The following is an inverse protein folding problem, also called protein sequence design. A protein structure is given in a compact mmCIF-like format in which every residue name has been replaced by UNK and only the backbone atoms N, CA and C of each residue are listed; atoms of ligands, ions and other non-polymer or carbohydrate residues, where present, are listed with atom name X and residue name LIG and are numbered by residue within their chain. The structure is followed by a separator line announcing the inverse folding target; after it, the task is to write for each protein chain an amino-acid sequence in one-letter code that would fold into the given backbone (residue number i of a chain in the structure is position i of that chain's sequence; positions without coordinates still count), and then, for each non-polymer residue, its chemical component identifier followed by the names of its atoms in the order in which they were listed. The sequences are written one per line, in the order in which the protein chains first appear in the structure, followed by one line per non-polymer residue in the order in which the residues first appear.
data_IF_215586095109
#
_entry.id   IF_215586095109
#
_cell.length_a   1.000
_cell.length_b   1.000
_cell.length_c   1.000
_cell.angle_alpha   90.00
_cell.angle_beta   90.00
_cell.angle_gamma   90.00
#
_symmetry.space_group_name_H-M   'P 1'
#
loop_
_entity.id
_entity.type
_entity.pdbx_description
1 polymer ?
#
# COMPACT_ATOMS: atom_id res chain seq x y z
N UNK A 1 5.99 -13.70 -4.74
CA UNK A 1 7.15 -12.76 -4.24
C UNK A 1 6.86 -11.28 -3.46
N UNK A 2 7.38 -11.35 -2.56
CA UNK A 2 6.83 -10.47 -1.28
C UNK A 2 8.56 -9.58 -1.64
N UNK A 3 8.02 -8.30 -0.94
CA UNK A 3 9.30 -7.17 -0.58
C UNK A 3 8.92 -7.25 1.08
N UNK A 4 9.56 -7.25 1.84
CA UNK A 4 9.97 -7.95 3.39
C UNK A 4 11.48 -6.54 3.95
N UNK A 5 10.83 -5.68 4.79
CA UNK A 5 11.52 -4.48 5.10
C UNK A 5 11.02 -4.57 6.50
N UNK A 6 11.85 -4.47 7.62
CA UNK A 6 12.19 -4.49 8.75
C UNK A 6 13.26 -3.01 9.57
N UNK A 7 12.43 -2.42 10.52
CA UNK A 7 12.83 -1.06 11.05
C UNK A 7 13.99 -1.90 12.23
N UNK A 8 14.88 -1.23 12.73
CA UNK A 8 15.27 -1.20 13.99
C UNK A 8 15.99 0.22 14.54
N UNK A 9 14.73 0.33 15.86
CA UNK A 9 15.11 1.82 16.41
C UNK A 9 15.56 1.57 18.00
N UNK A 10 15.89 2.87 18.01
CA UNK A 10 16.28 2.89 19.92
C UNK A 10 15.12 2.42 20.94
N UNK A 11 14.11 3.01 20.65
CA UNK A 11 12.94 3.53 21.30
C UNK A 11 11.72 3.55 21.12
N UNK A 12 10.28 3.44 21.21
CA UNK A 12 9.09 3.05 20.50
C UNK A 12 8.68 4.25 19.80
N UNK A 13 9.40 5.64 20.87
CA UNK A 13 9.13 6.94 19.66
C UNK A 13 9.79 7.25 18.50
N UNK A 14 10.72 6.28 18.34
CA UNK A 14 11.56 6.59 16.80
C UNK A 14 11.10 5.25 16.18
N UNK A 15 10.50 4.02 16.11
CA UNK A 15 10.28 3.36 16.05
C UNK A 15 8.59 3.79 14.92
N UNK A 16 8.24 4.35 15.95
CA UNK A 16 6.48 5.13 15.19
C UNK A 16 7.06 5.76 14.51
N UNK A 17 8.47 6.70 13.73
CA UNK A 17 8.93 7.65 13.17
C UNK A 17 9.05 6.60 12.14
N UNK A 18 9.30 5.24 12.25
CA UNK A 18 9.84 4.32 11.35
C UNK A 18 9.29 4.15 10.31
N UNK A 19 7.45 3.63 11.52
CA UNK A 19 6.16 3.13 11.19
C UNK A 19 5.70 4.14 9.74
N UNK A 20 5.91 5.48 10.54
CA UNK A 20 5.45 6.10 9.58
C UNK A 20 5.22 6.78 8.34
N UNK A 21 6.87 6.88 8.55
CA UNK A 21 7.28 6.66 6.63
C UNK A 21 7.21 5.40 6.09
N UNK A 22 7.39 3.99 6.50
CA UNK A 22 6.78 3.08 6.14
C UNK A 22 4.86 3.18 5.58
N UNK A 23 3.93 3.65 6.87
CA UNK A 23 2.53 3.85 5.94
C UNK A 23 2.82 5.27 5.16
N UNK A 24 3.49 5.74 4.73
CA UNK A 24 3.95 7.22 3.89
C UNK A 24 4.18 6.43 2.63
N UNK A 25 4.90 5.88 2.12
CA UNK A 25 5.96 5.40 1.74
C UNK A 25 4.64 4.08 0.53
N UNK A 26 4.14 3.18 2.23
CA UNK A 26 2.84 2.59 0.94
C UNK A 26 1.78 3.45 0.31
N UNK A 27 1.40 4.45 1.05
CA UNK A 27 0.60 5.18 0.68
C UNK A 27 0.59 5.78 -1.34
N UNK A 28 2.08 6.24 -1.57
CA UNK A 28 2.45 6.59 -2.60
C UNK A 28 2.92 5.49 -2.95
N UNK A 29 3.04 4.60 -2.73
CA UNK A 29 3.45 3.07 -3.70
C UNK A 29 2.78 2.79 -4.59
N UNK A 30 1.45 2.23 -3.73
CA UNK A 30 0.02 1.89 -4.24
C UNK A 30 -0.81 3.25 -5.26
N UNK A 31 -0.60 4.79 -5.10
CA UNK A 31 -1.16 5.32 -5.48
C UNK A 31 -0.60 5.79 -7.04
N UNK A 32 1.10 5.38 -7.18
CA UNK A 32 2.28 5.32 -8.35
C UNK A 32 1.69 4.27 -9.26
N UNK A 33 0.83 3.38 -8.69
CA UNK A 33 0.03 2.07 -9.61
C UNK A 33 -0.91 1.80 -10.03
N UNK A 34 -1.43 3.23 -9.74
CA UNK A 34 -3.27 3.68 -10.16
C UNK A 34 -4.46 2.84 -8.98
N UNK A 35 -3.49 2.72 -7.99
CA UNK A 35 -4.26 1.86 -7.09
C UNK A 35 -4.72 2.62 -5.79
N UNK A 36 -6.22 2.75 -5.34
CA UNK A 36 -6.56 3.64 -4.15
C UNK A 36 -6.42 2.50 -2.69
N UNK A 37 -5.35 2.17 -2.47
CA UNK A 37 -5.12 1.24 -1.35
C UNK A 37 -5.53 1.97 -0.10
N UNK A 38 -6.38 1.39 0.70
CA UNK A 38 -7.05 2.27 2.01
C UNK A 38 -5.93 1.60 3.62
N UNK A 39 -5.56 2.48 3.68
CA UNK A 39 -5.01 1.93 5.06
C UNK A 39 -6.54 1.21 6.62
N UNK A 40 -6.05 0.25 6.57
CA UNK A 40 -7.13 -0.26 7.45
C UNK A 40 -6.75 -0.96 8.64
N UNK A 41 -7.25 -0.84 9.99
CA UNK A 41 -6.81 -1.17 11.00
C UNK A 41 -6.66 -2.93 11.00
N UNK A 42 -6.16 -3.72 11.33
CA UNK A 42 -6.12 -4.80 10.91
C UNK A 42 -5.52 -5.55 12.64
N UNK A 43 -6.00 -7.39 12.24
CA UNK A 43 -5.33 -7.77 13.79
C UNK A 43 -3.52 -7.85 13.63
N UNK A 44 -3.12 -8.16 14.65
CA UNK A 44 -1.49 -8.47 14.62
C UNK A 44 -1.29 -10.05 14.47
N UNK A 45 -2.16 -10.42 14.46
CA UNK A 45 -1.81 -12.29 14.53
C UNK A 45 -0.70 -13.14 15.13
N UNK A 46 0.06 -13.94 14.81
CA UNK A 46 1.60 -14.34 15.56
C UNK A 46 2.15 -13.37 15.58
N UNK A 47 1.78 -12.25 14.28
CA UNK A 47 3.37 -11.30 14.60
C UNK A 47 3.36 -10.47 16.05
N UNK A 48 2.21 -10.07 16.58
CA UNK A 48 1.56 -9.24 17.50
C UNK A 48 2.30 -7.87 17.34
N UNK A 49 2.39 -6.95 18.82
CA UNK A 49 1.97 -5.40 18.47
C UNK A 49 1.06 -5.24 18.85
N UNK A 50 0.79 -3.75 18.53
CA UNK A 50 -0.71 -3.19 18.71
C UNK A 50 -0.93 -2.30 17.96
N UNK A 51 0.18 -2.16 16.97
CA UNK A 51 0.20 -0.98 15.92
C UNK A 51 0.14 -1.74 14.69
N UNK A 52 -0.65 -2.15 13.79
CA UNK A 52 -1.07 -2.72 12.50
C UNK A 52 -2.13 -2.45 11.62
N UNK A 53 -1.39 -2.02 10.51
CA UNK A 53 -2.16 -1.79 9.07
C UNK A 53 -2.16 -2.60 8.10
N UNK A 54 -3.12 -3.00 7.49
CA UNK A 54 -3.37 -3.27 6.22
C UNK A 54 -3.92 -2.53 4.82
N UNK A 55 -3.29 -2.73 3.98
CA UNK A 55 -3.24 -2.11 2.79
C UNK A 55 -4.38 -2.93 1.92
N UNK A 56 -5.42 -2.27 1.78
CA UNK A 56 -6.40 -2.98 1.06
C UNK A 56 -7.19 -2.30 -0.40
N UNK A 57 -6.85 -2.81 -1.41
CA UNK A 57 -7.80 -2.03 -2.66
C UNK A 57 -9.01 -3.00 -2.71
N UNK A 58 -10.00 -2.16 -2.97
CA UNK A 58 -11.27 -2.05 -2.64
C UNK A 58 -11.23 -3.34 -4.17
N UNK A 59 -12.29 -4.23 -3.92
CA UNK A 59 -12.69 -5.27 -5.45
C UNK A 59 -13.29 -6.00 -5.10
N UNK A 60 -14.44 -6.18 -5.88
CA UNK A 60 -15.71 -7.29 -5.56
C UNK A 60 -15.17 -8.12 -5.25
N UNK A 61 -14.22 -9.02 -6.05
CA UNK A 61 -13.81 -10.64 -5.77
C UNK A 61 -12.78 -10.85 -4.36
N UNK A 62 -12.21 -9.82 -4.06
CA UNK A 62 -11.38 -9.46 -3.04
C UNK A 62 -11.82 -10.65 -1.73
N UNK A 63 -10.54 -11.00 -0.95
CA UNK A 63 -11.02 -11.90 0.00
C UNK A 63 -11.40 -11.62 1.30
N UNK A 64 -10.98 -10.31 1.75
CA UNK A 64 -11.52 -9.32 2.89
C UNK A 64 -12.54 -8.46 2.98
N UNK A 65 -13.60 -8.92 3.70
CA UNK A 65 -14.78 -7.83 3.83
C UNK A 65 -14.14 -6.81 4.70
N UNK A 66 -14.79 -5.28 4.37
CA UNK A 66 -14.06 -3.92 4.81
C UNK A 66 -15.14 -3.29 5.51
N UNK A 67 -14.83 -2.52 6.30
CA UNK A 67 -15.64 -1.24 6.39
C UNK A 67 -14.92 -0.15 7.05
N UNK A 68 -14.86 1.08 5.92
CA UNK A 68 -14.44 2.26 5.86
C UNK A 68 -15.23 3.61 5.62
N UNK A 69 -14.62 4.79 5.92
CA UNK A 69 -15.38 5.82 5.74
C UNK A 69 -15.17 6.60 3.93
N UNK A 70 -15.96 6.70 3.30
CA UNK A 70 -15.78 6.89 1.89
C UNK A 70 -14.17 7.75 1.75
N UNK A 71 -14.56 9.24 2.07
CA UNK A 71 -13.39 10.33 2.13
C UNK A 71 -12.08 9.18 1.75
N UNK A 72 -11.61 8.19 2.67
CA UNK A 72 -10.37 7.36 2.64
C UNK A 72 -9.76 6.87 0.99
N UNK A 73 -11.27 6.30 0.54
CA UNK A 73 -11.15 5.96 -0.73
C UNK A 73 -10.70 6.91 -1.78
N UNK A 74 -10.88 8.22 -1.60
CA UNK A 74 -11.00 9.32 -2.59
C UNK A 74 -9.85 10.10 -1.90
N UNK A 75 -9.43 9.89 -0.97
CA UNK A 75 -8.17 10.99 -0.15
C UNK A 75 -6.70 10.66 -0.95
N UNK A 76 -6.02 11.46 -1.82
CA UNK A 76 -4.94 11.11 -2.29
C UNK A 76 -4.17 11.07 -1.72
N UNK A 77 -2.66 9.66 -2.37
CA UNK A 77 -1.17 9.96 -1.48
C UNK A 77 -0.98 11.04 -1.33
N UNK A 78 -0.02 11.55 0.08
CA UNK A 78 0.77 12.58 -0.22
C UNK A 78 1.93 12.80 -1.20
N UNK A 79 1.90 14.10 -1.57
CA UNK A 79 3.01 14.67 -2.50
C UNK A 79 4.13 15.37 -1.97
N UNK A 80 5.42 15.77 -2.25
CA UNK A 80 6.41 16.30 -1.79
C UNK A 80 6.60 15.78 -0.22
N UNK A 81 6.92 14.81 0.23
CA UNK A 81 7.13 14.00 1.50
C UNK A 81 8.21 14.16 2.14
N UNK A 82 8.12 15.16 2.97
CA UNK A 82 9.61 14.96 3.89
C UNK A 82 9.72 13.50 4.93
N UNK A 83 10.42 13.07 4.28
CA UNK A 83 10.47 11.10 5.34
C UNK A 83 11.26 11.69 6.97
N UNK A 84 11.75 12.78 6.35
CA UNK A 84 13.06 12.65 7.41
C UNK A 84 12.17 13.64 8.77
N UNK A 85 11.40 14.63 8.40
CA UNK A 85 10.21 15.42 8.71
C UNK A 85 9.11 14.88 9.87
N UNK A 86 8.21 15.50 9.94
CA UNK A 86 6.98 15.00 11.25
C UNK A 86 5.84 14.39 10.04
N UNK A 87 6.21 12.86 10.06
CA UNK A 87 4.59 12.51 9.52
C UNK A 87 3.60 12.12 10.01
N UNK A 88 3.20 12.32 11.36
CA UNK A 88 2.51 11.89 12.01
C UNK A 88 1.00 12.47 11.81
N UNK A 89 0.83 13.90 11.32
CA UNK A 89 -0.01 14.68 10.82
C UNK A 89 -0.59 14.31 9.43
N UNK A 90 0.20 13.73 8.55
CA UNK A 90 -0.25 12.79 7.64
C UNK A 90 -0.64 11.44 7.89
N UNK A 91 0.21 10.52 8.92
CA UNK A 91 -0.72 9.06 9.34
C UNK A 91 -2.05 9.45 9.92
N UNK A 92 -2.05 10.83 11.09
CA UNK A 92 -3.65 10.98 11.52
C UNK A 92 -4.35 11.57 10.72
N UNK A 93 -4.37 12.10 9.55
CA UNK A 93 -5.31 12.24 8.26
C UNK A 93 -6.43 11.05 8.17
N UNK A 94 -4.93 10.06 8.10
CA UNK A 94 -6.24 8.87 7.76
C UNK A 94 -6.42 7.69 8.45
N UNK A 95 -6.10 7.87 9.87
CA UNK A 95 -5.72 7.05 10.83
C UNK A 95 -7.47 7.73 11.92
N UNK A 96 -7.50 8.83 11.56
CA UNK A 96 -8.48 9.46 11.84
C UNK A 96 -10.00 9.36 11.01
N UNK A 97 -9.76 8.83 10.45
CA UNK A 97 -11.35 8.45 9.62
C UNK A 97 -11.08 6.76 10.23
N UNK A 98 -12.55 6.03 10.50
CA UNK A 98 -12.86 4.82 10.77
C UNK A 98 -12.28 4.17 9.08
N UNK A 99 -11.56 3.26 9.32
CA UNK A 99 -10.79 2.13 8.71
C UNK A 99 -10.55 0.55 9.63
N UNK A 100 -11.61 -0.34 9.28
CA UNK A 100 -11.40 -1.68 9.50
C UNK A 100 -11.54 -2.85 8.88
N UNK A 101 -10.68 -3.55 9.05
CA UNK A 101 -11.08 -5.33 8.33
C UNK A 101 -12.35 -6.16 9.15
N UNK A 102 -12.68 -6.98 8.38
CA UNK A 102 -14.10 -7.43 9.29
C UNK A 102 -13.32 -8.10 11.10
N UNK A 103 -12.25 -8.34 10.97
CA UNK A 103 -11.95 -9.00 12.44
C UNK A 103 -11.93 -7.54 13.48
N UNK A 104 -11.66 -6.78 12.75
CA UNK A 104 -11.17 -5.39 13.55
C UNK A 104 -12.97 -4.52 13.92
N UNK A 105 -13.49 -5.04 13.09
CA UNK A 105 -15.08 -4.19 12.45
C UNK A 105 -15.97 -3.70 13.81
N UNK A 106 -16.22 -2.81 14.38
CA UNK A 106 -17.58 -2.63 15.75
C UNK A 106 -18.23 -1.77 14.86
N UNK A 107 -19.57 -2.33 14.97
CA UNK A 107 -20.24 -1.55 14.19
C UNK A 107 -21.28 -0.41 14.99
N UNK A 108 -20.91 -0.23 16.09
CA UNK A 108 -21.25 0.75 16.88
C UNK A 108 -20.15 2.02 16.85
N UNK A 109 -18.97 1.47 16.72
CA UNK A 109 -17.96 2.30 17.13
C UNK A 109 -18.23 3.47 15.46
N UNK A 110 -18.37 2.21 14.36
CA UNK A 110 -18.67 3.08 12.69
C UNK A 110 -19.62 3.29 12.49
N UNK A 111 -21.08 3.69 13.25
CA UNK A 111 -22.30 4.36 12.94
C UNK A 111 -22.20 5.09 14.06
N UNK A 112 -21.02 5.47 14.90
CA UNK A 112 -21.24 6.85 15.31
C UNK A 112 -19.93 7.70 15.03
N UNK A 113 -18.98 6.90 14.26
CA UNK A 113 -18.06 7.88 14.02
C UNK A 113 -18.21 8.09 12.38
N UNK A 114 -18.74 7.80 11.27
CA UNK A 114 -18.91 7.61 9.84
C UNK A 114 -20.41 8.48 9.73
N UNK A 115 -20.95 9.32 8.84
CA UNK A 115 -22.10 9.39 8.36
C UNK A 115 -22.35 8.55 7.70
N UNK A 116 -23.79 8.26 7.60
CA UNK A 116 -24.57 7.37 6.96
C UNK A 116 -24.18 7.55 5.61
N UNK A 117 -24.57 8.57 4.39
CA UNK A 117 -23.72 8.57 3.10
C UNK A 117 -22.73 8.30 3.53
N UNK A 118 -21.72 8.15 4.07
CA UNK A 118 -20.27 7.90 4.08
C UNK A 118 -19.58 6.37 4.76
N UNK A 119 -20.74 5.86 4.75
CA UNK A 119 -20.29 4.41 5.68
C UNK A 119 -20.26 3.41 3.62
N UNK A 120 -18.93 2.95 3.82
CA UNK A 120 -18.69 1.86 2.95
C UNK A 120 -18.56 0.18 3.45
N UNK A 121 -19.11 -0.45 3.18
CA UNK A 121 -18.65 -2.06 3.14
C UNK A 121 -18.63 -2.15 1.81
N UNK A 122 -17.75 -2.87 1.51
CA UNK A 122 -16.73 -3.75 0.40
C UNK A 122 -16.07 -4.83 0.98
N UNK A 123 -15.63 -5.45 -0.35
CA UNK A 123 -14.62 -6.44 -0.31
C UNK A 123 -13.60 -5.62 -0.77
N UNK A 124 -11.98 -6.61 -0.33
CA UNK A 124 -10.69 -5.83 -0.87
C UNK A 124 -9.70 -6.84 -0.92
N UNK A 125 -8.51 -6.72 -1.49
CA UNK A 125 -7.43 -7.60 -1.62
C UNK A 125 -6.54 -6.92 -1.15
N UNK A 126 -6.11 -7.25 0.05
CA UNK A 126 -4.48 -7.05 0.88
C UNK A 126 -3.42 -7.13 0.22
N UNK A 127 -2.79 -6.21 0.28
CA UNK A 127 -1.48 -5.78 -0.82
C UNK A 127 0.01 -5.30 -0.65
N UNK A 128 -0.97 -5.45 0.85
CA UNK A 128 0.63 -5.28 1.85
C UNK A 128 0.32 -4.74 3.42
N UNK A 129 1.14 -4.83 4.67
CA UNK A 129 0.79 -5.35 5.43
C UNK A 129 2.16 -4.68 6.32
N UNK A 130 1.80 -3.66 7.43
CA UNK A 130 2.77 -2.95 8.24
C UNK A 130 2.63 -3.48 9.62
N UNK A 131 3.64 -3.67 10.92
CA UNK A 131 3.38 -3.92 11.59
C UNK A 131 4.68 -2.93 12.53
N UNK A 132 3.75 -2.54 13.68
CA UNK A 132 4.96 -2.44 15.12
C UNK A 132 4.78 -3.58 16.19
N UNK A 133 6.25 -4.51 16.57
CA UNK A 133 5.76 -5.60 17.38
C UNK A 133 7.13 -5.64 18.40
N UNK A 134 7.33 -4.12 18.64
CA UNK A 134 8.23 -3.86 19.64
C UNK A 134 9.42 -4.65 19.93
N UNK A 135 10.03 -5.32 21.01
CA UNK A 135 10.73 -5.72 21.58
C UNK A 135 10.72 -7.63 21.05
N UNK A 136 9.64 -8.22 20.75
CA UNK A 136 9.48 -9.51 20.62
C UNK A 136 10.02 -10.27 20.12
N UNK A 137 11.29 -9.97 19.20
CA UNK A 137 11.98 -10.87 18.59
C UNK A 137 13.41 -10.38 19.21
N UNK A 138 13.37 -9.25 19.06
CA UNK A 138 14.80 -8.35 20.34
C UNK A 138 15.15 -9.45 21.66
N UNK A 139 14.30 -9.12 22.00
CA UNK A 139 14.32 -10.16 23.60
C UNK A 139 14.78 -11.27 23.63
N UNK A 140 14.03 -12.42 23.25
CA UNK A 140 14.41 -13.96 23.25
C UNK A 140 16.03 -13.57 22.45
N UNK A 141 16.18 -13.18 21.04
CA UNK A 141 17.36 -13.28 20.50
C UNK A 141 18.51 -12.57 21.47
N UNK A 142 18.50 -11.69 22.25
CA UNK A 142 19.49 -10.31 22.85
C UNK A 142 19.81 -9.64 22.24
N UNK A 143 19.07 -8.96 21.10
CA UNK A 143 19.58 -8.43 20.20
C UNK A 143 19.20 -7.23 20.83
N UNK A 144 20.75 -6.42 21.57
CA UNK A 144 20.54 -4.87 22.34
C UNK A 144 21.86 -3.66 21.39
N UNK A 145 21.71 -2.87 21.66
CA UNK A 145 22.39 -1.67 21.57
C UNK A 145 22.65 -0.29 22.71
N UNK A 146 23.72 0.25 22.21
CA UNK A 146 23.39 1.35 23.91
C UNK A 146 22.74 2.11 23.44
N UNK A 147 22.30 2.45 24.78
CA UNK A 147 21.04 3.29 24.69
C UNK A 147 22.19 4.80 24.80
N UNK A 148 21.19 6.37 24.35
CA UNK A 148 21.41 7.00 24.99
C UNK A 148 21.99 8.03 26.33
N UNK A 149 21.19 7.34 27.22
CA UNK A 149 21.62 7.43 28.77
C UNK A 149 22.59 6.21 29.51
N UNK A 150 23.27 5.74 28.62
CA UNK A 150 24.25 4.76 29.00
C UNK A 150 23.52 3.38 29.35
N UNK A 151 24.34 1.90 28.78
CA UNK A 151 23.79 0.84 29.10
C UNK A 151 23.37 0.51 27.94
N UNK A 152 23.16 -0.98 28.07
CA UNK A 152 22.34 -1.83 26.71
C UNK A 152 21.05 -1.67 26.63
N UNK A 153 20.33 -1.40 25.62
CA UNK A 153 18.79 -1.36 25.55
C UNK A 153 18.14 -2.43 24.38
N UNK A 154 17.14 -2.90 24.41
CA UNK A 154 16.13 -3.98 23.68
C UNK A 154 15.85 -3.17 22.54
N UNK A 155 16.19 -3.83 21.13
CA UNK A 155 15.84 -3.19 19.59
C UNK A 155 14.43 -3.03 19.94
N UNK A 156 14.12 -1.53 19.18
CA UNK A 156 12.36 -1.86 18.85
C UNK A 156 12.35 -2.03 17.04
N UNK A 157 11.32 -2.96 16.94
CA UNK A 157 11.31 -3.23 15.81
C UNK A 157 10.32 -3.47 15.14
N UNK A 158 10.14 -2.99 13.59
CA UNK A 158 8.78 -3.19 13.15
C UNK A 158 8.90 -4.01 11.47
N UNK A 159 8.00 -4.72 11.24
CA UNK A 159 8.20 -4.99 9.73
C UNK A 159 7.17 -4.70 8.93
N UNK A 160 7.65 -4.35 7.43
CA UNK A 160 7.12 -3.90 6.22
C UNK A 160 6.25 -4.64 5.17
N UNK A 161 5.60 -5.71 4.58
CA UNK A 161 5.74 -6.19 3.56
C UNK A 161 4.78 -5.67 2.24
N UNK A 162 5.02 -6.09 1.27
CA UNK A 162 4.01 -5.86 -0.08
C UNK A 162 3.82 -7.11 -0.82
N UNK A 163 3.13 -7.53 -0.67
CA UNK A 163 2.85 -8.85 -2.00
C UNK A 163 3.39 -8.54 -3.64
N UNK A 164 4.28 -8.37 -3.97
CA UNK A 164 4.59 -8.08 -4.99
C UNK A 164 4.23 -8.83 -6.33
N UNK A 165 3.90 -10.19 -5.91
CA UNK A 165 3.38 -10.77 -7.49
C UNK A 165 2.04 -11.07 -7.17
N UNK A 166 1.27 -10.22 -5.90
CA UNK A 166 -0.05 -10.68 -5.69
C UNK A 166 -0.34 -9.10 -6.17
N UNK A 167 0.42 -8.06 -6.31
CA UNK A 167 -0.41 -6.81 -6.97
C UNK A 167 -0.55 -6.97 -8.57
N UNK A 168 0.26 -7.93 -9.55
CA UNK A 168 -0.35 -7.95 -10.64
C UNK A 168 -1.76 -8.39 -10.84
N UNK A 169 -2.70 -9.32 -9.90
CA UNK A 169 -3.90 -9.48 -9.76
C UNK A 169 -4.48 -8.45 -9.10
N UNK A 170 -4.01 -8.09 -8.22
CA UNK A 170 -5.51 -6.84 -7.75
C UNK A 170 -4.69 -5.19 -8.62
N UNK A 171 -4.32 -5.32 -9.27
CA UNK A 171 -4.56 -4.09 -10.62
C UNK A 171 -5.19 -4.32 -11.56
N UNK A 172 -4.95 -5.55 -12.12
CA UNK A 172 -6.19 -5.78 -12.98
C UNK A 172 -7.90 -6.01 -12.43
N UNK A 173 -7.64 -6.93 -10.62
CA UNK A 173 -9.07 -6.45 -10.54
C UNK A 173 -9.76 -4.82 -10.19
N UNK A 174 -8.94 -4.40 -9.56
CA UNK A 174 -8.44 -2.59 -9.92
C UNK A 174 -8.85 -2.05 -11.46
N UNK A 175 -8.63 -2.83 -12.75
CA UNK A 175 -8.62 -1.87 -13.70
C UNK A 175 -8.37 -3.16 -14.67
N UNK A 176 -9.59 -3.08 -15.16
CA UNK A 176 -10.51 -4.45 -16.04
C UNK A 176 -11.90 -3.32 -16.97
N UNK A 177 -12.38 -3.81 -18.14
CA UNK A 177 -13.40 -3.64 -18.62
C UNK A 177 -13.89 -5.82 -19.41
N UNK A 178 -15.33 -5.36 -20.16
CA UNK A 178 -15.78 -6.32 -20.97
C UNK A 178 -14.50 -6.75 -21.68
N UNK A 179 -13.50 -5.96 -22.16
CA UNK A 179 -12.77 -6.16 -23.29
C UNK A 179 -11.02 -6.80 -23.12
N UNK A 180 -10.99 -6.59 -21.46
CA UNK A 180 -9.96 -6.73 -20.84
C UNK A 180 -9.27 -5.97 -20.17
N UNK A 181 -7.55 -5.86 -19.66
CA UNK A 181 -6.97 -5.63 -18.65
C UNK A 181 -6.79 -3.96 -19.41
N UNK A 182 -7.16 -3.26 -18.55
CA UNK A 182 -6.27 -1.49 -18.51
C UNK A 182 -5.18 -1.20 -17.31
N UNK A 183 -4.06 -2.06 -18.04
CA UNK A 183 -3.06 -0.79 -17.53
C UNK A 183 -2.85 0.25 -17.05
N UNK A 184 -2.75 0.92 -15.65
CA UNK A 184 -1.89 2.09 -15.40
C UNK A 184 -0.85 2.05 -16.00
N UNK A 185 0.17 3.13 -16.94
CA UNK A 185 1.25 3.97 -16.95
C UNK A 185 2.13 2.68 -16.92
N UNK A 186 2.40 3.20 -15.33
CA UNK A 186 3.33 3.14 -14.82
C UNK A 186 4.05 1.68 -14.87
N UNK A 187 2.95 0.45 -14.57
CA UNK A 187 3.21 -0.34 -14.71
C UNK A 187 2.74 -1.10 -16.23
N UNK A 188 2.24 -0.68 -16.97
CA UNK A 188 1.81 -1.34 -18.17
C UNK A 188 3.29 -2.03 -18.98
N UNK A 189 3.32 -3.37 -19.29
CA UNK A 189 4.66 -3.75 -20.17
C UNK A 189 4.79 -2.86 -21.48
N UNK A 190 4.11 -2.11 -21.86
CA UNK A 190 4.86 -1.31 -23.12
C UNK A 190 3.45 -0.06 -23.24
N UNK A 191 4.20 1.03 -23.17
CA UNK A 191 3.15 2.16 -23.45
C UNK A 191 2.66 2.50 -24.39
N UNK A 192 2.82 1.62 -25.62
CA UNK A 192 1.96 1.78 -26.88
C UNK A 192 1.93 0.38 -27.79
N UNK A 193 0.96 0.10 -28.01
CA UNK A 193 1.12 -1.54 -29.15
C UNK A 193 0.89 -1.04 -30.41
N UNK A 194 1.70 -1.42 -31.30
CA UNK A 194 1.44 -0.70 -33.10
C UNK A 194 1.04 -1.48 -33.55
N UNK A 195 0.12 -1.83 -34.68
CA UNK A 195 -0.67 -2.73 -34.99
C UNK A 195 -0.23 -2.15 -36.94
N UNK A 196 0.07 -3.35 -37.57
CA UNK A 196 0.12 -2.50 -39.12
C UNK A 196 -1.24 -3.61 -39.44
N UNK A 197 -2.29 -2.85 -40.18
CA UNK A 197 -3.50 -3.71 -40.67
C UNK A 197 -3.27 -3.91 -41.79
N UNK A 198 -2.72 -4.02 -42.75
CA UNK A 198 -1.83 -4.41 -43.91
C UNK A 198 -0.24 -4.49 -44.02
N UNK A 199 0.26 -5.85 -43.37
CA UNK A 199 1.63 -5.98 -42.86
C UNK A 199 2.51 -6.85 -44.17
N UNK A 200 1.54 -6.82 -45.24
CA UNK A 200 1.59 -7.04 -46.38
C UNK A 200 2.18 -6.02 -47.30
N UNK A 201 1.33 -4.59 -46.97
CA UNK A 201 1.59 -3.54 -47.63
C UNK A 201 2.91 -2.78 -47.44
N UNK A 202 4.01 -2.95 -48.43
CA UNK A 202 4.88 -2.15 -48.32
C UNK A 202 5.03 -0.58 -47.55
N UNK A 203 4.24 0.22 -47.73
CA UNK A 203 3.87 1.68 -47.63
C UNK A 203 3.24 1.47 -45.80
N UNK A 204 2.21 1.00 -45.76
CA UNK A 204 2.07 0.38 -44.27
C UNK A 204 3.57 0.16 -43.42
N UNK A 205 3.32 -1.18 -44.02
CA UNK A 205 5.12 -1.83 -43.24
C UNK A 205 6.12 -0.55 -42.75
N UNK A 206 6.64 0.43 -44.22
CA UNK A 206 7.65 1.29 -43.71
C UNK A 206 7.00 2.29 -42.98
N UNK A 207 5.98 2.55 -42.75
CA UNK A 207 5.16 3.62 -41.86
C UNK A 207 5.69 2.91 -40.55
N UNK A 208 4.83 1.80 -40.22
CA UNK A 208 5.19 1.15 -38.88
C UNK A 208 6.81 1.13 -38.08
N UNK A 209 7.10 0.95 -39.21
CA UNK A 209 9.50 0.54 -38.83
C UNK A 209 9.42 2.17 -38.57
N UNK A 210 9.27 3.33 -39.22
CA UNK A 210 9.62 4.62 -38.61
C UNK A 210 8.89 5.13 -37.66
N UNK A 211 7.78 4.96 -37.45
CA UNK A 211 7.01 5.16 -35.96
C UNK A 211 7.49 4.15 -34.97
N UNK A 212 7.94 3.02 -35.11
CA UNK A 212 8.80 2.16 -34.16
C UNK A 212 9.83 2.82 -33.81
N UNK A 213 10.80 3.12 -34.80
CA UNK A 213 11.88 3.71 -34.43
C UNK A 213 11.94 5.25 -33.87
N UNK A 214 10.94 5.89 -33.85
CA UNK A 214 10.66 7.49 -33.88
C UNK A 214 10.56 7.06 -31.58
N UNK A 215 9.21 6.70 -31.90
CA UNK A 215 9.02 5.86 -30.08
C UNK A 215 10.02 5.22 -29.49
N UNK A 216 11.31 4.26 -30.01
CA UNK A 216 12.10 3.92 -29.27
C UNK A 216 12.91 4.66 -28.87
N UNK A 217 13.07 5.69 -29.89
CA UNK A 217 14.00 6.76 -29.67
C UNK A 217 13.82 7.96 -28.55
N UNK A 218 12.72 7.81 -27.94
CA UNK A 218 11.93 9.05 -27.30
C UNK A 218 12.21 8.55 -25.86
#
# INVERSE_FOLDING_TARGET
LMKDAYSFDVSPQEARKSYNRMFVAYLRTFARMGLKAVPMRADTGPIGGDLSHEFIILAETGESQVFCHQDLVDMPAPDNVDYWGDLEPLVAERTGLYAATEEKHDQTEFEAKVPEGKRLSARGIEVGHIFYFGTKYSKPMNITVAGPEGGNVLVEMGSYGIGVSRLAGGIIEASHDATGVIWPDSVAPFHVGLIAMKADDAPTSAACEALYDRLSAA
#
